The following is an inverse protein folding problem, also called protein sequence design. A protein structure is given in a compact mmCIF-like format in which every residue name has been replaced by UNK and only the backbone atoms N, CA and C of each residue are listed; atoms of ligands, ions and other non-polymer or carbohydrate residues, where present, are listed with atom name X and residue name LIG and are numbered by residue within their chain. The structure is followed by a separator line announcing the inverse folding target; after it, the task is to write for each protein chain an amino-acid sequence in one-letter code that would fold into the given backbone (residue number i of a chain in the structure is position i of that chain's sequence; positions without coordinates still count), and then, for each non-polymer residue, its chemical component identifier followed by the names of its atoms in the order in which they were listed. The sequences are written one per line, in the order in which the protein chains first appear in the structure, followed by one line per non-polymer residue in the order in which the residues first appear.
data_IF_650153932404
#
_entry.id   IF_650153932404
#
_cell.length_a   1.000
_cell.length_b   1.000
_cell.length_c   1.000
_cell.angle_alpha   90.00
_cell.angle_beta   90.00
_cell.angle_gamma   90.00
#
_symmetry.space_group_name_H-M   'P 1'
#
loop_
_entity.id
_entity.type
_entity.pdbx_description
1 polymer ?
#
# COMPACT_ATOMS: atom_id res chain seq x y z
N UNK A 1 45.95 -12.57 -11.73
CA UNK A 1 45.39 -13.10 -10.73
C UNK A 1 44.47 -14.04 -10.21
N UNK A 2 44.62 -14.33 -9.20
CA UNK A 2 43.82 -15.74 -8.60
C UNK A 2 42.19 -15.21 -8.82
N UNK A 3 41.15 -16.11 -8.64
CA UNK A 3 40.34 -16.17 -8.67
C UNK A 3 39.92 -16.76 -7.11
N UNK A 4 39.28 -15.93 -6.02
CA UNK A 4 39.06 -15.99 -4.78
C UNK A 4 37.76 -17.16 -4.73
N UNK A 5 37.75 -18.54 -4.85
CA UNK A 5 36.73 -19.70 -4.91
C UNK A 5 36.13 -19.31 -3.90
N UNK A 6 36.64 -19.26 -2.54
CA UNK A 6 35.74 -18.96 -1.45
C UNK A 6 34.62 -18.31 -1.15
N UNK A 7 35.43 -16.52 -1.70
CA UNK A 7 34.31 -15.93 -1.70
C UNK A 7 33.36 -16.27 -2.87
N UNK A 8 33.45 -16.66 -3.98
CA UNK A 8 32.29 -17.40 -4.77
C UNK A 8 31.52 -17.98 -4.30
N UNK A 9 32.28 -19.64 -3.44
CA UNK A 9 31.11 -20.13 -2.67
C UNK A 9 30.02 -19.89 -2.37
N UNK A 10 30.75 -18.35 -1.14
CA UNK A 10 30.07 -17.44 -0.19
C UNK A 10 28.62 -17.10 -0.86
N UNK A 11 29.19 -16.43 -1.96
CA UNK A 11 28.23 -15.87 -3.07
C UNK A 11 26.99 -16.95 -3.74
N UNK A 12 27.26 -18.12 -3.66
CA UNK A 12 26.66 -18.95 -4.35
C UNK A 12 25.50 -19.42 -3.27
N UNK A 13 25.99 -19.72 -1.85
CA UNK A 13 25.29 -19.82 -0.94
C UNK A 13 24.35 -19.13 -0.55
N UNK A 14 24.80 -17.64 -0.61
CA UNK A 14 23.70 -16.88 -0.21
C UNK A 14 22.75 -16.64 -1.55
N UNK A 15 22.79 -16.88 -2.33
CA UNK A 15 22.22 -16.54 -3.75
C UNK A 15 21.24 -18.45 -3.36
N UNK A 16 21.00 -18.94 -3.29
CA UNK A 16 20.72 -20.53 -2.98
C UNK A 16 19.89 -20.51 -1.69
N UNK A 17 20.23 -19.68 -0.76
CA UNK A 17 19.62 -19.24 0.37
C UNK A 17 18.60 -18.00 0.30
N UNK A 18 18.48 -17.15 -0.23
CA UNK A 18 17.96 -16.04 -0.75
C UNK A 18 16.40 -15.95 -1.37
N UNK A 19 15.53 -17.30 -1.49
CA UNK A 19 14.57 -17.67 -0.93
C UNK A 19 13.52 -17.57 0.12
N UNK A 20 14.76 -16.79 1.45
CA UNK A 20 14.06 -16.63 2.57
C UNK A 20 14.33 -14.61 3.23
N UNK A 21 14.15 -14.36 1.97
CA UNK A 21 14.47 -13.10 2.73
C UNK A 21 13.58 -12.93 4.32
N UNK A 22 13.64 -13.13 5.11
CA UNK A 22 12.61 -12.50 6.54
C UNK A 22 12.15 -11.35 5.65
N UNK A 23 11.15 -10.63 5.29
CA UNK A 23 10.44 -9.98 5.11
C UNK A 23 10.65 -9.04 5.83
N UNK A 24 11.50 -8.07 6.46
CA UNK A 24 11.48 -7.14 7.21
C UNK A 24 10.43 -6.10 6.71
N UNK A 25 8.73 -6.68 6.42
CA UNK A 25 8.08 -5.85 6.29
C UNK A 25 7.87 -5.04 7.05
N UNK A 26 8.26 -3.50 7.15
CA UNK A 26 7.42 -2.69 7.94
C UNK A 26 6.89 -2.52 7.90
N UNK A 27 5.83 -2.86 7.35
CA UNK A 27 3.91 -3.35 7.15
C UNK A 27 3.60 -3.98 8.67
N UNK A 28 2.70 -2.99 9.04
CA UNK A 28 2.16 -3.61 10.43
C UNK A 28 0.75 -3.76 10.10
N UNK A 29 0.16 -4.74 10.95
CA UNK A 29 -1.54 -5.15 10.32
C UNK A 29 -1.94 -5.25 11.98
N UNK A 30 -2.99 -4.31 12.52
CA UNK A 30 -3.97 -4.98 13.72
C UNK A 30 -3.91 -6.23 14.10
N UNK A 31 -3.65 -6.83 15.11
CA UNK A 31 -3.87 -8.31 15.82
C UNK A 31 -5.16 -8.43 16.63
N UNK A 32 -5.69 -9.04 16.70
CA UNK A 32 -7.06 -9.47 17.96
C UNK A 32 -6.50 -9.24 19.38
N UNK A 33 -7.25 -8.58 20.16
CA UNK A 33 -6.78 -7.60 21.09
C UNK A 33 -6.73 -6.14 21.41
N UNK A 34 -6.54 -5.08 22.49
CA UNK A 34 -5.99 -4.25 22.72
C UNK A 34 -4.53 -3.98 22.36
N UNK A 35 -4.67 -3.04 21.30
CA UNK A 35 -2.73 -2.44 20.81
C UNK A 35 -2.76 -1.25 21.08
N UNK A 36 -1.33 -1.08 21.38
CA UNK A 36 -1.07 0.57 21.37
C UNK A 36 0.06 0.92 20.70
N UNK A 37 -0.42 2.14 20.10
CA UNK A 37 0.75 2.80 19.28
C UNK A 37 0.53 4.02 19.45
N UNK A 38 2.12 4.68 18.62
CA UNK A 38 2.34 6.29 18.77
C UNK A 38 2.11 6.63 17.16
N UNK A 39 1.35 7.55 16.61
CA UNK A 39 1.98 7.49 15.03
C UNK A 39 2.89 8.67 15.25
N UNK A 40 3.71 8.43 14.49
CA UNK A 40 4.77 9.60 14.49
C UNK A 40 5.06 10.52 13.98
N UNK A 41 5.63 11.70 13.92
CA UNK A 41 5.32 12.79 12.77
C UNK A 41 5.79 12.69 11.58
N UNK A 42 6.19 13.52 10.79
CA UNK A 42 6.48 13.39 9.75
C UNK A 42 7.16 15.04 9.09
N UNK A 43 8.02 14.63 8.53
CA UNK A 43 8.54 16.17 7.56
C UNK A 43 7.86 16.94 7.27
N UNK A 44 6.38 16.98 7.31
CA UNK A 44 5.42 17.98 6.19
C UNK A 44 4.43 18.00 7.63
N UNK A 45 4.44 17.86 8.45
CA UNK A 45 3.70 17.98 9.21
C UNK A 45 2.50 16.94 9.55
N UNK A 46 2.09 16.39 8.05
CA UNK A 46 0.84 15.40 7.67
C UNK A 46 1.19 13.90 8.19
N UNK A 47 1.27 13.21 9.23
CA UNK A 47 1.32 11.34 9.21
C UNK A 47 0.27 10.69 8.96
N UNK A 48 -0.80 11.25 7.81
CA UNK A 48 -1.97 10.52 7.13
C UNK A 48 -1.63 10.74 6.14
N UNK A 49 -0.53 10.15 5.29
CA UNK A 49 -0.48 10.11 4.37
C UNK A 49 -1.14 9.08 2.63
N UNK A 50 -1.98 9.48 2.21
CA UNK A 50 -3.15 9.14 0.89
C UNK A 50 -2.58 8.92 -0.18
N UNK A 51 -2.77 7.72 -0.12
CA UNK A 51 -2.27 7.16 -1.80
C UNK A 51 -3.28 6.54 -2.58
N UNK A 52 -3.95 6.61 -3.84
CA UNK A 52 -4.63 5.94 -4.34
C UNK A 52 -4.26 4.67 -5.48
N UNK A 53 -4.78 3.42 -5.14
CA UNK A 53 -4.77 2.35 -5.67
C UNK A 53 -5.37 1.89 -6.54
N UNK A 54 -5.40 1.38 -8.08
CA UNK A 54 -6.09 -0.20 -8.61
C UNK A 54 -5.81 -1.37 -7.64
N UNK A 55 -7.04 -1.69 -7.44
CA UNK A 55 -7.52 -3.00 -7.47
C UNK A 55 -8.09 -3.81 -8.26
N UNK A 56 -7.83 -5.46 -8.50
CA UNK A 56 -8.51 -6.18 -9.49
C UNK A 56 -7.91 -6.08 -10.82
N UNK A 57 -6.51 -5.53 -10.57
CA UNK A 57 -5.91 -5.17 -12.27
C UNK A 57 -5.13 -6.84 -12.02
N UNK A 58 -5.63 -7.79 -12.95
CA UNK A 58 -4.84 -9.16 -13.23
C UNK A 58 -4.34 -9.84 -12.04
N UNK A 59 -3.29 -10.55 -11.48
CA UNK A 59 -2.46 -11.25 -10.37
C UNK A 59 -2.15 -9.88 -9.30
N UNK A 60 -2.09 -8.97 -9.62
CA UNK A 60 -1.42 -7.21 -9.23
C UNK A 60 -1.83 -7.38 -7.98
N UNK A 61 -1.57 -7.13 -6.29
CA UNK A 61 -2.30 -6.64 -5.23
C UNK A 61 -3.14 -5.45 -4.89
N UNK A 62 -2.22 -4.63 -5.96
CA UNK A 62 -2.54 -3.69 -5.91
C UNK A 62 -1.37 -2.53 -6.85
N UNK A 63 -1.72 -1.60 -7.13
CA UNK A 63 -0.88 -0.85 -8.73
C UNK A 63 -1.51 0.55 -7.82
N UNK A 64 -0.31 1.32 -7.76
CA UNK A 64 -0.59 2.88 -7.67
C UNK A 64 -0.79 3.70 -8.92
N UNK A 65 -1.91 4.46 -8.33
CA UNK A 65 -2.86 5.63 -9.68
C UNK A 65 -1.97 6.45 -10.26
N UNK A 66 -1.07 6.45 -11.40
CA UNK A 66 -0.52 7.61 -11.89
C UNK A 66 -1.09 9.11 -11.54
N UNK A 67 -2.18 9.01 -11.90
CA UNK A 67 -3.19 10.25 -12.54
C UNK A 67 -3.48 11.14 -10.92
N UNK A 68 -4.30 9.96 -9.88
CA UNK A 68 -4.23 10.72 -8.76
C UNK A 68 -3.58 10.77 -8.01
N UNK A 69 -2.47 10.04 -7.83
CA UNK A 69 -1.04 10.37 -7.28
C UNK A 69 0.04 11.38 -7.51
N UNK A 70 -0.26 11.06 -8.67
CA UNK A 70 0.85 12.16 -9.19
C UNK A 70 0.60 13.46 -10.90
N UNK A 71 -0.74 13.48 -10.71
CA UNK A 71 -1.13 13.94 -11.71
C UNK A 71 -0.40 13.71 -13.53
N UNK A 72 -0.59 12.49 -13.31
CA UNK A 72 0.23 11.51 -14.68
C UNK A 72 -1.31 11.24 -15.57
N UNK A 73 -1.00 10.33 -16.53
CA UNK A 73 -1.85 9.32 -17.03
C UNK A 73 -2.18 8.18 -16.76
N UNK A 74 -3.33 7.45 -16.33
CA UNK A 74 -3.71 6.29 -15.95
C UNK A 74 -4.10 5.87 -17.12
N UNK A 75 -3.73 4.35 -18.05
CA UNK A 75 -4.70 3.33 -18.66
C UNK A 75 -6.03 3.27 -17.91
N UNK A 76 -5.85 2.71 -16.86
CA UNK A 76 -6.85 2.13 -16.18
C UNK A 76 -7.83 2.93 -15.38
N UNK A 77 -7.50 4.14 -15.25
CA UNK A 77 -8.66 5.03 -14.97
C UNK A 77 -9.36 5.75 -16.36
N UNK A 78 -8.87 5.32 -17.59
CA UNK A 78 -9.37 5.63 -18.84
C UNK A 78 -10.43 5.32 -19.00
N UNK A 79 -9.85 3.25 -18.90
CA UNK A 79 -10.52 2.12 -19.59
C UNK A 79 -11.83 2.23 -18.42
N UNK A 80 -11.67 2.52 -17.20
CA UNK A 80 -12.56 2.31 -16.37
C UNK A 80 -13.78 2.89 -16.48
N UNK A 81 -13.23 4.39 -16.63
CA UNK A 81 -14.54 5.94 -17.06
C UNK A 81 -15.22 5.26 -18.55
N UNK A 82 -14.22 4.94 -19.72
CA UNK A 82 -14.99 4.34 -20.27
C UNK A 82 -15.67 3.39 -20.60
N UNK A 83 -15.67 2.44 -19.52
CA UNK A 83 -16.49 1.36 -19.36
C UNK A 83 -17.71 1.99 -18.56
N UNK A 84 -17.85 3.04 -17.55
CA UNK A 84 -18.33 3.25 -16.80
C UNK A 84 -19.49 3.91 -17.85
N UNK A 85 -18.95 4.77 -18.44
CA UNK A 85 -20.19 5.73 -19.44
C UNK A 85 -20.68 4.18 -20.76
N UNK A 86 -20.26 3.57 -21.24
CA UNK A 86 -20.68 2.56 -21.87
C UNK A 86 -22.11 1.92 -20.97
N UNK A 87 -21.48 1.33 -19.72
CA UNK A 87 -22.49 0.85 -18.67
C UNK A 87 -23.80 1.95 -18.77
N UNK A 88 -23.69 2.96 -18.82
CA UNK A 88 -24.74 4.10 -18.81
C UNK A 88 -25.29 4.24 -20.05
N UNK A 89 -24.76 4.50 -20.67
CA UNK A 89 -25.73 4.67 -21.91
C UNK A 89 -25.98 3.65 -22.55
N UNK A 90 -25.84 2.09 -22.39
CA UNK A 90 -26.23 0.79 -22.77
C UNK A 90 -27.71 -0.07 -22.05
N UNK A 91 -27.74 1.11 -20.33
CA UNK A 91 -28.08 0.23 -19.21
C UNK A 91 -27.50 -1.66 -18.72
N UNK A 92 -26.51 -1.09 -19.22
CA UNK A 92 -25.30 -2.27 -18.88
C UNK A 92 -24.88 -2.51 -17.15
N UNK A 93 -25.74 -3.05 -16.38
CA UNK A 93 -25.12 -3.08 -15.10
C UNK A 93 -24.33 -4.05 -14.05
N UNK A 94 -23.96 -5.05 -15.38
CA UNK A 94 -22.47 -5.41 -15.41
C UNK A 94 -20.89 -5.09 -15.56
N UNK A 95 -21.45 -4.21 -16.80
CA UNK A 95 -20.25 -3.09 -17.12
C UNK A 95 -20.43 -1.75 -16.11
N UNK A 96 -21.06 -1.67 -15.36
CA UNK A 96 -21.15 -0.44 -14.43
C UNK A 96 -20.14 -1.31 -13.23
N UNK A 97 -20.74 -2.25 -13.22
CA UNK A 97 -19.94 -3.27 -11.47
C UNK A 97 -18.89 -3.28 -12.09
N UNK A 98 -18.13 -3.86 -13.45
CA UNK A 98 -16.78 -3.89 -13.60
C UNK A 98 -16.14 -3.01 -13.74
N UNK A 99 -16.81 -1.09 -13.64
CA UNK A 99 -16.43 -0.07 -13.62
C UNK A 99 -15.57 0.26 -12.13
N UNK A 100 -16.86 -0.27 -11.50
CA UNK A 100 -16.55 0.40 -9.91
C UNK A 100 -15.36 -0.09 -9.26
N UNK A 101 -15.54 -1.74 -9.74
CA UNK A 101 -13.61 -2.31 -9.52
C UNK A 101 -12.73 -2.06 -9.34
N UNK A 102 -12.88 -1.32 -11.00
CA UNK A 102 -11.69 -0.93 -11.60
C UNK A 102 -10.98 0.76 -11.12
N UNK A 103 -11.92 1.40 -10.46
CA UNK A 103 -11.92 2.69 -9.85
C UNK A 103 -10.74 2.73 -8.89
N UNK A 104 -9.87 3.42 -8.67
CA UNK A 104 -9.35 3.80 -8.13
C UNK A 104 -9.23 4.35 -6.74
N UNK A 105 -8.84 3.48 -5.50
CA UNK A 105 -9.62 3.35 -4.42
C UNK A 105 -8.28 4.17 -3.12
N UNK A 106 -8.95 4.72 -2.40
CA UNK A 106 -7.69 5.49 -1.40
C UNK A 106 -7.59 4.60 -0.43
N UNK A 107 -6.11 4.54 -0.17
CA UNK A 107 -5.85 4.25 1.01
C UNK A 107 -4.79 5.50 2.32
N UNK A 108 -4.74 4.97 3.39
CA UNK A 108 -4.39 6.20 4.28
C UNK A 108 -2.63 5.15 4.79
N UNK A 109 -1.29 5.86 5.02
CA UNK A 109 -0.42 5.31 5.48
C UNK A 109 -0.17 6.18 6.81
N UNK A 110 0.69 5.34 7.64
CA UNK A 110 1.36 6.47 8.82
C UNK A 110 2.11 5.77 9.12
N UNK A 111 3.37 6.69 9.54
CA UNK A 111 4.11 5.65 10.60
C UNK A 111 4.54 5.26 11.76
N UNK A 112 4.52 4.37 12.57
CA UNK A 112 4.21 4.04 13.57
C UNK A 112 5.35 3.20 14.90
N UNK A 113 5.38 3.83 15.74
CA UNK A 113 5.81 2.54 17.07
C UNK A 113 4.65 1.69 17.93
N UNK A 114 4.74 0.47 17.46
CA UNK A 114 3.98 -0.33 18.42
C UNK A 114 4.81 -0.30 20.01
N UNK A 115 3.78 0.02 20.98
CA UNK A 115 4.31 -0.12 22.27
C UNK A 115 4.66 -1.48 22.26
N UNK A 116 5.81 -1.65 23.25
CA UNK A 116 6.22 -3.09 23.60
C UNK A 116 7.26 -3.99 22.71
N UNK A 117 6.93 -3.10 21.69
CA UNK A 117 8.27 -3.46 19.99
C UNK A 117 8.82 -2.46 19.35
N UNK A 118 9.47 -1.41 20.46
CA UNK A 118 10.00 -0.45 19.92
C UNK A 118 11.25 -0.63 19.33
N UNK A 119 11.70 -1.38 19.54
CA UNK A 119 13.58 -2.27 19.16
C UNK A 119 12.96 -2.95 17.74
N UNK A 120 11.85 -2.98 17.33
CA UNK A 120 11.74 -3.87 15.67
C UNK A 120 11.99 -2.33 14.95
N UNK A 121 11.71 -1.24 15.44
CA UNK A 121 11.65 0.04 14.96
C UNK A 121 10.48 0.98 14.10
N UNK A 122 10.50 1.31 13.65
CA UNK A 122 9.17 2.32 12.64
C UNK A 122 8.69 1.32 12.04
N UNK A 123 7.18 1.04 12.09
CA UNK A 123 6.26 0.42 11.23
C UNK A 123 5.34 1.46 10.36
N UNK A 124 4.95 0.73 8.91
CA UNK A 124 4.19 1.15 8.54
C UNK A 124 2.66 0.68 8.66
N UNK A 125 1.60 1.48 9.05
CA UNK A 125 0.22 1.44 9.45
C UNK A 125 -0.94 1.49 8.02
N UNK A 126 -1.32 0.74 6.98
CA UNK A 126 -1.81 0.93 6.06
C UNK A 126 -3.94 0.89 6.71
N UNK A 127 -4.87 2.07 6.36
CA UNK A 127 -5.55 1.90 7.10
C UNK A 127 -6.61 3.00 6.13
N UNK A 128 -7.95 2.24 6.33
CA UNK A 128 -9.31 3.09 5.24
C UNK A 128 -9.93 4.26 5.98
N UNK A 129 -10.49 5.15 5.61
CA UNK A 129 -10.79 6.52 5.09
C UNK A 129 -11.77 6.45 6.75
N UNK A 130 -12.74 5.30 7.54
CA UNK A 130 -13.41 5.07 8.62
C UNK A 130 -12.27 5.45 9.59
N UNK A 131 -11.29 4.70 9.84
CA UNK A 131 -10.10 4.59 10.67
C UNK A 131 -9.14 6.09 10.96
N UNK A 132 -8.95 7.30 9.20
CA UNK A 132 -8.55 8.00 9.16
C UNK A 132 -9.49 9.24 9.66
N UNK A 133 -11.12 9.21 9.58
CA UNK A 133 -11.99 10.33 9.94
C UNK A 133 -11.75 10.13 11.74
N UNK A 134 -11.82 8.83 12.31
CA UNK A 134 -11.63 8.97 13.66
C UNK A 134 -10.35 9.36 13.85
N UNK A 135 -9.33 8.92 13.84
CA UNK A 135 -7.93 9.71 14.14
C UNK A 135 -7.54 10.91 13.66
N UNK A 136 -8.41 11.39 13.01
CA UNK A 136 -8.52 12.82 12.51
C UNK A 136 -9.31 13.54 13.37
N UNK A 137 -10.74 13.04 13.75
CA UNK A 137 -11.00 14.31 14.72
C UNK A 137 -10.52 14.28 15.93
N UNK A 138 -9.58 13.16 16.55
CA UNK A 138 -9.18 13.04 17.37
C UNK A 138 -7.81 14.24 17.98
N UNK A 139 -7.06 14.36 16.55
CA UNK A 139 -6.32 15.23 16.25
C UNK A 139 -6.49 16.84 16.46
N UNK A 140 -8.33 17.09 15.98
CA UNK A 140 -8.50 18.19 16.08
C UNK A 140 -9.65 19.00 17.07
N UNK A 141 -9.73 17.89 18.00
CA UNK A 141 -10.58 18.17 19.42
C UNK A 141 -9.76 18.52 20.59
#
# INVERSE_FOLDING_TARGET
MAIDLEAMRAKLELSKNGGKKKSNSTKWRPQQGDQTIRILPTADGDPFKEYFFHYNVGKNPGLLCPKKNHGGECPICDFASKLWREGVDNNDEVAKKEAKQLFARNRYYSPILVRGQEDEGVKVWAYGKTAYQTLLGYVLD
#
